data_IF_398703608963
#
_entry.id   IF_398703608963
#
_cell.length_a   1.000
_cell.length_b   1.000
_cell.length_c   1.000
_cell.angle_alpha   90.00
_cell.angle_beta   90.00
_cell.angle_gamma   90.00
#
_symmetry.space_group_name_H-M   'P 1'
#
loop_
_entity.id
_entity.type
_entity.pdbx_description
1 polymer ?
#
# COMPACT_ATOMS: atom_id res chain seq x y z
N UNK A 1 -25.13 18.88 -19.99
CA UNK A 1 -24.38 17.78 -19.52
C UNK A 1 -23.09 18.11 -18.88
N UNK A 2 -23.91 17.41 -17.59
CA UNK A 2 -22.88 17.27 -16.12
C UNK A 2 -22.49 15.62 -16.02
N UNK A 3 -21.42 15.43 -16.22
CA UNK A 3 -20.43 14.38 -16.27
C UNK A 3 -20.91 13.92 -14.22
N UNK A 4 -21.99 12.68 -14.05
CA UNK A 4 -21.54 12.91 -12.48
C UNK A 4 -20.34 12.24 -12.18
N UNK A 5 -19.81 12.46 -10.74
CA UNK A 5 -18.77 11.99 -10.19
C UNK A 5 -18.46 10.08 -10.35
N UNK A 6 -17.98 9.99 -11.33
CA UNK A 6 -17.96 8.63 -11.96
C UNK A 6 -17.59 7.84 -10.95
N UNK A 7 -17.88 6.45 -10.54
CA UNK A 7 -18.43 5.39 -9.62
C UNK A 7 -16.75 4.81 -10.02
N UNK A 8 -15.85 4.88 -9.73
CA UNK A 8 -14.20 4.76 -10.36
C UNK A 8 -13.81 2.97 -9.74
N UNK A 9 -14.70 2.37 -10.50
CA UNK A 9 -14.21 1.12 -10.46
C UNK A 9 -13.19 0.60 -11.26
N UNK A 10 -11.96 0.00 -10.55
CA UNK A 10 -10.96 -0.40 -10.47
C UNK A 10 -11.21 -2.30 -10.73
N UNK A 11 -11.23 -2.79 -12.16
CA UNK A 11 -11.48 -3.84 -12.86
C UNK A 11 -10.15 -4.42 -12.74
N UNK A 12 -9.37 -5.71 -12.15
CA UNK A 12 -7.95 -6.07 -12.17
C UNK A 12 -8.77 -7.59 -12.51
N UNK A 13 -8.23 -7.87 -13.87
CA UNK A 13 -8.65 -9.39 -15.05
C UNK A 13 -7.24 -9.93 -15.36
N UNK A 14 -6.20 -9.19 -15.24
CA UNK A 14 -5.08 -10.40 -15.93
C UNK A 14 -3.92 -8.67 -14.74
N UNK A 15 -2.85 -9.80 -14.87
CA UNK A 15 -1.16 -9.57 -14.35
C UNK A 15 -0.96 -7.83 -15.52
N UNK A 16 -1.14 -7.57 -16.06
CA UNK A 16 -1.63 -6.09 -17.40
C UNK A 16 -2.33 -4.75 -16.51
N UNK A 17 -3.38 -5.66 -15.80
CA UNK A 17 -4.27 -4.66 -15.11
C UNK A 17 -3.07 -4.24 -14.01
N UNK A 18 -2.79 -5.23 -12.99
CA UNK A 18 -2.16 -4.90 -12.23
C UNK A 18 -0.95 -4.07 -12.00
N UNK A 19 -0.23 -3.80 -12.83
CA UNK A 19 0.97 -3.03 -13.36
C UNK A 19 0.71 -1.79 -13.85
N UNK A 20 -0.83 -1.41 -15.04
CA UNK A 20 -1.47 -0.21 -14.81
C UNK A 20 -1.98 0.42 -13.31
N UNK A 21 -2.33 -0.18 -12.82
CA UNK A 21 -3.36 0.15 -11.44
C UNK A 21 -2.30 0.58 -10.33
N UNK A 22 -0.56 -0.24 -10.89
CA UNK A 22 0.37 0.12 -9.82
C UNK A 22 1.23 1.71 -10.02
N UNK A 23 0.94 2.03 -11.78
CA UNK A 23 1.58 2.84 -12.53
C UNK A 23 0.34 4.19 -12.57
N UNK A 24 -1.24 4.04 -12.31
CA UNK A 24 -1.74 4.88 -11.62
C UNK A 24 -1.16 5.34 -10.51
N UNK A 25 -0.82 4.71 -9.43
CA UNK A 25 -0.67 4.79 -7.65
C UNK A 25 0.34 6.02 -7.82
N UNK A 26 0.14 6.98 -8.27
CA UNK A 26 1.11 8.21 -8.22
C UNK A 26 0.96 9.44 -6.81
N UNK A 27 1.70 9.78 -6.70
CA UNK A 27 2.02 10.24 -5.19
C UNK A 27 1.37 11.36 -4.83
N UNK A 28 0.76 12.39 -5.57
CA UNK A 28 -0.34 13.24 -5.90
C UNK A 28 -1.32 13.27 -6.85
N UNK A 29 -2.66 13.20 -6.14
CA UNK A 29 -3.37 13.61 -7.14
C UNK A 29 -4.59 11.98 -7.48
N UNK A 30 -4.45 11.03 -6.38
CA UNK A 30 -4.77 9.65 -6.80
C UNK A 30 -6.30 10.19 -6.45
N UNK A 31 -7.42 9.37 -7.50
CA UNK A 31 -8.81 9.39 -7.74
C UNK A 31 -8.71 7.75 -6.83
N UNK A 32 -10.26 8.26 -5.66
CA UNK A 32 -10.14 7.37 -4.65
C UNK A 32 -10.94 6.26 -5.08
N UNK A 33 -10.75 5.51 -4.95
CA UNK A 33 -11.03 3.85 -5.93
C UNK A 33 -12.26 3.58 -4.84
N UNK A 34 -13.69 3.41 -5.46
CA UNK A 34 -14.61 2.65 -4.40
C UNK A 34 -14.66 1.19 -4.40
N UNK A 35 -14.38 0.19 -5.07
CA UNK A 35 -14.52 -0.57 -5.70
C UNK A 35 -13.21 -1.34 -6.50
N UNK A 36 -12.76 -2.03 -6.24
CA UNK A 36 -11.93 -3.17 -6.81
C UNK A 36 -12.41 -4.68 -6.69
N UNK A 37 -12.39 -5.12 -8.36
CA UNK A 37 -13.03 -5.98 -8.39
C UNK A 37 -11.87 -6.82 -9.18
N UNK A 38 -12.25 -8.04 -8.31
CA UNK A 38 -10.87 -9.08 -9.04
C UNK A 38 -10.87 -10.50 -9.63
N UNK A 39 -10.95 -10.88 -11.01
CA UNK A 39 -11.59 -11.61 -11.68
C UNK A 39 -10.35 -12.47 -12.38
N UNK A 40 -9.42 -12.81 -11.30
CA UNK A 40 -8.03 -13.12 -11.38
C UNK A 40 -8.56 -15.17 -11.65
N UNK A 41 -8.24 -15.96 -12.99
CA UNK A 41 -8.28 -17.30 -12.92
C UNK A 41 -7.64 -18.26 -11.82
N UNK A 42 -8.33 -19.00 -11.11
CA UNK A 42 -7.93 -19.85 -9.80
C UNK A 42 -8.36 -19.46 -8.51
N UNK A 43 -8.72 -18.26 -8.62
CA UNK A 43 -9.60 -17.65 -6.85
C UNK A 43 -11.06 -17.96 -7.58
N UNK A 44 -11.25 -18.70 -5.96
CA UNK A 44 -12.46 -18.57 -5.39
C UNK A 44 -13.43 -17.46 -5.58
N UNK A 45 -14.82 -17.42 -4.88
CA UNK A 45 -15.50 -16.16 -4.83
C UNK A 45 -15.24 -15.21 -3.87
N UNK A 46 -14.52 -16.26 -2.62
CA UNK A 46 -14.18 -15.49 -1.37
C UNK A 46 -13.11 -15.48 -1.40
N UNK A 47 -11.99 -15.48 -2.17
CA UNK A 47 -10.97 -15.20 -2.55
C UNK A 47 -10.82 -13.99 -3.35
N UNK A 48 -11.51 -13.83 -4.01
CA UNK A 48 -11.63 -12.52 -5.14
C UNK A 48 -12.33 -11.33 -4.08
N UNK A 49 -13.01 -11.91 -3.31
CA UNK A 49 -13.40 -10.83 -2.86
C UNK A 49 -12.77 -10.30 -1.70
N UNK A 50 -12.10 -10.90 -0.91
CA UNK A 50 -10.93 -10.82 0.11
C UNK A 50 -9.95 -9.51 -0.68
N UNK A 51 -9.13 -10.37 -1.46
CA UNK A 51 -8.25 -9.74 -2.43
C UNK A 51 -8.42 -8.24 -3.11
N UNK A 52 -9.75 -7.61 -3.42
CA UNK A 52 -10.49 -6.50 -3.51
C UNK A 52 -10.54 -5.72 -2.41
N UNK A 53 -10.69 -6.57 -1.36
CA UNK A 53 -10.95 -5.70 -0.21
C UNK A 53 -9.77 -4.84 0.54
N UNK A 54 -8.58 -5.90 0.36
CA UNK A 54 -7.07 -5.61 0.32
C UNK A 54 -6.62 -4.73 -0.67
N UNK A 55 -7.20 -4.93 -1.91
CA UNK A 55 -6.44 -3.73 -2.81
C UNK A 55 -6.68 -2.29 -2.63
N UNK A 56 -8.47 -2.28 -2.44
CA UNK A 56 -8.83 -1.20 -2.16
C UNK A 56 -7.95 -0.50 -0.66
N UNK A 57 -7.84 -1.61 0.35
CA UNK A 57 -7.37 -0.51 1.71
C UNK A 57 -5.91 0.14 0.97
N UNK A 58 -5.22 -1.06 0.24
CA UNK A 58 -3.78 -0.47 0.37
C UNK A 58 -3.87 0.51 -1.62
N UNK A 59 -5.30 1.28 -2.25
CA UNK A 59 -4.89 1.94 -2.67
C UNK A 59 -4.76 3.35 -2.39
N UNK A 60 -5.82 3.19 -1.05
CA UNK A 60 -6.33 3.98 -0.56
C UNK A 60 -5.60 4.63 0.90
N UNK A 61 -4.86 3.73 1.09
CA UNK A 61 -4.04 4.22 2.10
C UNK A 61 -2.94 5.16 1.61
N UNK A 62 -2.70 6.53 1.94
CA UNK A 62 -1.81 7.33 2.07
C UNK A 62 -0.49 7.25 3.13
N UNK A 63 -0.56 6.32 3.64
CA UNK A 63 0.62 6.29 4.40
C UNK A 63 0.39 7.38 5.67
N UNK A 64 -0.83 7.92 6.13
CA UNK A 64 -1.06 9.40 6.53
C UNK A 64 -1.33 8.70 8.02
N UNK A 65 -1.39 7.19 8.22
CA UNK A 65 -0.82 7.00 10.00
C UNK A 65 -0.01 6.42 10.23
N UNK A 66 1.09 6.58 9.41
CA UNK A 66 2.76 5.86 10.01
C UNK A 66 3.56 7.08 9.60
N UNK A 67 3.12 8.71 9.05
CA UNK A 67 3.39 9.42 9.19
C UNK A 67 3.07 10.37 10.52
N UNK A 68 1.86 10.08 10.68
CA UNK A 68 1.33 10.88 12.10
C UNK A 68 2.19 9.78 13.07
N UNK A 69 2.60 8.52 13.45
CA UNK A 69 2.95 7.72 14.12
C UNK A 69 4.44 8.46 14.44
N UNK A 70 4.95 9.02 13.33
CA UNK A 70 6.59 8.92 13.17
C UNK A 70 6.34 10.52 14.10
N UNK A 71 5.49 11.64 13.72
CA UNK A 71 5.38 12.92 14.36
C UNK A 71 4.99 12.70 16.09
N UNK A 72 4.42 11.82 16.26
CA UNK A 72 3.98 11.67 17.81
C UNK A 72 5.91 10.82 18.45
N UNK A 73 5.86 10.00 17.88
CA UNK A 73 7.47 9.50 17.98
C UNK A 73 8.43 10.53 18.29
N UNK A 74 9.05 11.48 17.35
CA UNK A 74 9.55 12.71 17.05
C UNK A 74 9.16 13.69 18.15
N UNK A 75 8.13 14.14 18.65
CA UNK A 75 7.62 15.31 19.42
C UNK A 75 7.73 13.90 20.49
N UNK A 76 7.81 13.35 20.85
CA UNK A 76 8.05 12.44 22.55
C UNK A 76 9.08 12.49 22.63
N UNK A 77 9.98 12.14 21.74
CA UNK A 77 12.09 11.93 21.94
C UNK A 77 12.55 13.29 22.26
N UNK A 78 11.66 14.29 21.78
CA UNK A 78 12.04 16.11 21.88
C UNK A 78 12.24 16.60 23.60
N UNK A 79 10.36 15.98 23.88
CA UNK A 79 10.01 15.96 24.95
C UNK A 79 10.57 15.51 26.44
N UNK A 80 10.89 14.02 25.64
CA UNK A 80 11.28 13.23 26.51
C UNK A 80 13.09 13.16 27.39
N UNK A 81 13.63 13.12 26.17
CA UNK A 81 15.13 13.22 25.83
C UNK A 81 15.76 14.23 27.01
N UNK A 82 15.11 15.45 27.43
CA UNK A 82 15.83 15.76 28.35
C UNK A 82 15.50 15.76 29.78
N UNK A 83 14.51 14.77 30.18
CA UNK A 83 14.57 14.17 30.95
C UNK A 83 15.71 12.65 31.21
N UNK A 84 15.66 12.02 30.26
CA UNK A 84 16.45 10.80 30.69
C UNK A 84 17.63 11.46 30.61
N UNK A 85 18.32 12.28 29.87
CA UNK A 85 19.59 12.81 29.61
C UNK A 85 20.08 14.03 29.64
N UNK A 86 21.07 14.84 30.53
CA UNK A 86 21.31 16.01 29.92
C UNK A 86 21.82 16.91 29.28
N UNK A 87 21.04 16.54 28.32
CA UNK A 87 20.98 17.21 26.52
C UNK A 87 20.19 18.32 26.89
N UNK A 88 21.01 19.51 26.20
CA UNK A 88 20.39 20.73 26.37
C UNK A 88 19.45 20.89 25.46
N UNK A 89 18.08 21.25 25.63
CA UNK A 89 16.92 21.56 24.74
C UNK A 89 17.10 22.04 23.33
N UNK A 90 16.93 21.46 22.26
CA UNK A 90 17.20 21.95 21.13
C UNK A 90 16.01 23.47 20.30
N UNK A 91 17.01 24.48 20.32
CA UNK A 91 16.18 25.88 19.71
C UNK A 91 15.23 25.72 19.02
N UNK A 92 13.74 26.37 18.88
CA UNK A 92 12.81 26.25 18.17
C UNK A 92 13.42 25.94 16.45
N UNK A 93 14.04 26.37 15.41
CA UNK A 93 14.54 25.97 14.62
C UNK A 93 14.70 24.48 14.30
N UNK A 94 15.69 24.18 15.09
CA UNK A 94 15.99 22.58 15.18
C UNK A 94 14.75 21.70 15.47
N UNK A 95 13.56 22.01 16.16
CA UNK A 95 12.84 21.02 16.58
C UNK A 95 11.90 21.12 15.41
N UNK A 96 11.85 22.12 14.70
CA UNK A 96 10.79 22.47 13.32
C UNK A 96 11.16 21.62 12.30
N UNK A 97 12.88 21.88 12.23
CA UNK A 97 13.51 20.96 11.17
C UNK A 97 13.29 19.45 11.06
N UNK A 98 13.09 18.79 12.64
CA UNK A 98 13.01 17.10 12.92
C UNK A 98 12.08 17.14 13.06
N UNK A 99 10.19 18.08 13.20
CA UNK A 99 9.46 17.69 13.43
C UNK A 99 9.12 17.30 11.61
N UNK A 100 9.65 18.33 10.55
CA UNK A 100 9.35 18.27 9.10
C UNK A 100 10.35 17.07 8.57
N UNK A 101 11.33 16.60 8.78
CA UNK A 101 12.23 15.47 8.94
C UNK A 101 11.05 13.92 8.92
N UNK A 102 10.57 14.23 10.11
CA UNK A 102 10.23 13.32 11.03
C UNK A 102 8.37 12.65 9.75
N UNK A 103 8.13 13.77 9.88
CA UNK A 103 7.19 14.07 9.10
C UNK A 103 7.14 13.68 7.51
N UNK A 104 8.38 13.80 7.04
CA UNK A 104 8.60 13.24 5.66
C UNK A 104 9.07 12.36 5.49
N UNK A 105 10.20 11.98 6.56
CA UNK A 105 10.55 10.08 6.85
C UNK A 105 9.64 9.56 6.94
N UNK A 106 8.73 9.29 8.08
CA UNK A 106 6.91 8.74 8.00
C UNK A 106 6.40 8.71 7.14
N UNK A 107 6.18 9.35 6.21
CA UNK A 107 5.81 8.87 5.20
C UNK A 107 6.40 8.34 4.25
N UNK A 108 7.93 8.43 3.64
CA UNK A 108 8.66 7.41 3.05
C UNK A 108 8.56 6.26 3.20
N UNK A 109 8.48 5.90 4.56
CA UNK A 109 8.72 4.54 5.47
C UNK A 109 7.18 3.87 5.05
N UNK A 110 6.12 5.05 5.51
CA UNK A 110 4.99 4.29 5.06
C UNK A 110 4.83 3.55 3.74
N UNK A 111 5.46 4.55 2.94
CA UNK A 111 5.15 3.95 1.28
C UNK A 111 5.71 2.95 0.91
N UNK A 112 7.69 2.73 1.28
CA UNK A 112 8.48 1.86 1.46
C UNK A 112 7.54 0.70 1.89
N UNK A 113 6.77 0.51 3.07
CA UNK A 113 6.55 -0.55 3.36
C UNK A 113 5.44 -1.27 2.83
N UNK A 114 4.52 0.07 2.01
CA UNK A 114 2.79 -0.37 1.54
C UNK A 114 3.80 -0.85 -0.01
N UNK A 115 4.52 -0.47 -0.33
CA UNK A 115 5.21 -1.47 -1.56
C UNK A 115 6.28 -2.51 -1.29
N UNK A 116 6.45 -3.00 0.21
CA UNK A 116 6.95 -4.03 0.24
C UNK A 116 5.52 -5.41 0.33
N UNK A 117 4.90 -4.87 1.35
CA UNK A 117 3.65 -5.52 1.15
C UNK A 117 2.66 -6.01 -0.08
N UNK A 118 2.93 -4.88 -1.38
CA UNK A 118 2.26 -5.42 -2.65
C UNK A 118 3.06 -5.92 -3.14
N UNK A 119 4.60 -6.06 -3.27
CA UNK A 119 4.95 -6.87 -4.20
C UNK A 119 4.92 -8.22 -3.52
N UNK A 120 5.06 -8.85 -1.92
CA UNK A 120 4.66 -9.83 -1.36
C UNK A 120 3.71 -10.66 -1.71
N UNK A 121 2.44 -9.88 -2.18
CA UNK A 121 1.24 -10.51 -2.30
C UNK A 121 0.75 -10.52 -4.04
N UNK A 122 2.08 -9.93 -4.81
CA UNK A 122 1.89 -9.68 -5.70
C UNK A 122 2.56 -11.41 -5.89
N UNK A 123 4.02 -11.89 -5.10
CA UNK A 123 4.85 -12.62 -5.53
C UNK A 123 3.92 -13.91 -5.43
N UNK A 124 3.10 -13.95 -3.75
CA UNK A 124 2.05 -14.84 -3.57
C UNK A 124 1.34 -15.18 -4.76
N UNK A 125 0.25 -14.75 -5.17
CA UNK A 125 -0.57 -14.68 -6.34
C UNK A 125 0.29 -15.41 -7.71
N UNK A 126 1.17 -14.68 -7.77
CA UNK A 126 1.94 -15.59 -9.09
C UNK A 126 2.54 -16.98 -8.73
N UNK A 127 2.93 -17.11 -7.58
CA UNK A 127 3.12 -18.44 -7.54
C UNK A 127 2.10 -19.53 -7.14
N UNK A 128 0.99 -19.06 -6.77
CA UNK A 128 -0.31 -20.04 -6.87
C UNK A 128 -0.73 -20.23 -8.33
N UNK A 129 -0.77 -19.06 -9.35
CA UNK A 129 -1.29 -19.23 -10.72
C UNK A 129 -0.39 -20.25 -11.23
N UNK A 130 1.02 -19.94 -11.19
CA UNK A 130 1.87 -21.17 -11.60
C UNK A 130 2.04 -22.21 -11.09
N UNK A 131 1.96 -22.75 -10.23
CA UNK A 131 1.34 -24.00 -9.25
C UNK A 131 0.00 -24.68 -10.01
N UNK A 132 -1.22 -23.62 -10.36
CA UNK A 132 -2.11 -24.59 -11.10
C UNK A 132 -1.81 -24.78 -12.29
N UNK A 133 -1.46 -24.19 -12.95
CA UNK A 133 -1.19 -23.87 -14.90
C UNK A 133 -0.02 -25.27 -14.96
N UNK A 134 0.81 -25.81 -13.88
CA UNK A 134 1.91 -26.54 -14.01
C UNK A 134 0.72 -28.02 -13.41
N UNK A 135 -0.39 -27.68 -12.26
CA UNK A 135 -1.12 -28.64 -12.71
C UNK A 135 -1.48 -29.49 -13.08
N UNK A 136 -2.39 -28.68 -14.03
CA UNK A 136 -3.42 -29.05 -15.79
C UNK A 136 -2.45 -29.07 -16.66
N UNK A 137 -1.24 -29.05 -16.63
CA UNK A 137 -0.39 -29.55 -17.71
C UNK A 137 0.11 -30.89 -17.34
N UNK A 138 0.34 -31.21 -16.18
CA UNK A 138 0.58 -32.53 -15.38
C UNK A 138 -0.66 -33.78 -15.89
N UNK A 139 -1.88 -32.96 -16.14
CA UNK A 139 -2.87 -34.14 -16.03
C UNK A 139 -3.45 -34.75 -17.49
N UNK A 140 -2.85 -34.07 -18.52
CA UNK A 140 -2.91 -34.75 -19.89
C UNK A 140 -2.18 -35.84 -20.33
N UNK A 141 -1.12 -35.50 -19.33
CA UNK A 141 0.29 -37.21 -20.14
C UNK A 141 -0.54 -38.47 -19.61
N UNK A 142 -1.75 -38.90 -20.14
CA UNK A 142 -2.27 -40.22 -19.66
C UNK A 142 -1.91 -40.52 -21.15
N UNK A 143 -1.13 -42.05 -21.03
CA UNK A 143 -0.67 -42.23 -22.95
C UNK A 143 -2.08 -42.88 -23.36
#
# INVERSE_FOLDING_TARGET
MGDGPGTDVLVIADGGDLRRAHDTASWLGRPRVERVVVTLPGLTEAERQRAGQRLRALHNDCGCRTGELSLVLTAAAVWLAPLASPVPRPGWPVVLLLLVLAAVGGKLLGLARSRHLLREELRRLRATTERERGGHDGRNRVP
#
